data_IF_808499230291
#
_entry.id   IF_808499230291
#
_cell.length_a   1.000
_cell.length_b   1.000
_cell.length_c   1.000
_cell.angle_alpha   90.00
_cell.angle_beta   90.00
_cell.angle_gamma   90.00
#
_symmetry.space_group_name_H-M   'P 1'
#
loop_
_entity.id
_entity.type
_entity.pdbx_description
1 polymer ?
#
# COMPACT_ATOMS: atom_id res chain seq x y z
N UNK A 1 -51.80 -19.40 -38.90
CA UNK A 1 -52.61 -18.84 -37.81
C UNK A 1 -51.65 -18.31 -36.80
N UNK A 2 -50.91 -17.29 -36.67
CA UNK A 2 -49.63 -17.17 -36.09
C UNK A 2 -50.69 -16.52 -34.49
N UNK A 3 -50.10 -17.47 -33.37
CA UNK A 3 -50.88 -17.26 -31.87
C UNK A 3 -50.04 -15.94 -31.45
N UNK A 4 -51.67 -15.49 -31.19
CA UNK A 4 -51.15 -14.14 -30.16
C UNK A 4 -50.69 -13.72 -29.66
N UNK A 5 -49.74 -14.40 -28.80
CA UNK A 5 -48.89 -15.09 -27.46
C UNK A 5 -47.77 -14.72 -28.26
N UNK A 6 -47.60 -14.71 -29.29
CA UNK A 6 -46.18 -14.18 -30.08
C UNK A 6 -45.49 -12.90 -29.98
N UNK A 7 -46.78 -12.15 -30.16
CA UNK A 7 -46.69 -10.48 -30.25
C UNK A 7 -46.42 -9.53 -28.35
N UNK A 8 -46.71 -10.31 -27.84
CA UNK A 8 -47.10 -10.00 -26.26
C UNK A 8 -45.67 -9.90 -25.52
N UNK A 9 -44.81 -11.12 -25.76
CA UNK A 9 -43.55 -11.02 -26.01
C UNK A 9 -42.50 -10.03 -26.43
N UNK A 10 -42.44 -9.71 -27.81
CA UNK A 10 -41.69 -9.11 -28.51
C UNK A 10 -42.08 -7.26 -28.13
N UNK A 11 -43.36 -6.86 -27.49
CA UNK A 11 -44.00 -5.91 -27.71
C UNK A 11 -43.24 -5.20 -26.13
N UNK A 12 -43.02 -6.11 -25.20
CA UNK A 12 -42.52 -5.82 -23.81
C UNK A 12 -40.78 -5.70 -23.64
N UNK A 13 -40.26 -6.13 -24.92
CA UNK A 13 -38.51 -6.05 -24.48
C UNK A 13 -38.55 -4.23 -25.68
N UNK A 14 -39.75 -3.90 -26.10
CA UNK A 14 -38.75 -2.68 -26.36
C UNK A 14 -39.21 -1.24 -26.40
N UNK A 15 -40.09 -1.32 -25.14
CA UNK A 15 -40.39 -0.08 -24.01
C UNK A 15 -39.57 -0.25 -23.18
N UNK A 16 -38.72 -0.97 -22.70
CA UNK A 16 -37.59 -0.65 -21.64
C UNK A 16 -36.26 0.10 -22.34
N UNK A 17 -36.49 0.47 -23.37
CA UNK A 17 -35.00 1.44 -24.32
C UNK A 17 -35.31 2.77 -24.26
N UNK A 18 -36.39 3.45 -23.70
CA UNK A 18 -36.65 4.57 -24.35
C UNK A 18 -36.67 5.92 -22.99
N UNK A 19 -35.89 5.44 -21.72
CA UNK A 19 -36.34 6.71 -20.70
C UNK A 19 -34.76 6.38 -19.75
N UNK A 20 -33.46 6.58 -20.65
CA UNK A 20 -32.41 7.03 -19.68
C UNK A 20 -31.75 8.51 -20.53
N UNK A 21 -32.45 9.36 -20.55
CA UNK A 21 -31.78 10.93 -20.37
C UNK A 21 -30.55 11.12 -20.34
N UNK A 22 -30.52 11.64 -21.66
CA UNK A 22 -28.51 12.63 -21.29
C UNK A 22 -28.29 13.19 -20.82
N UNK A 23 -27.14 13.12 -20.24
CA UNK A 23 -26.40 14.04 -19.08
C UNK A 23 -25.19 13.61 -19.88
N UNK A 24 -24.60 14.49 -21.01
CA UNK A 24 -23.60 14.66 -21.73
C UNK A 24 -22.61 15.50 -20.47
N UNK A 25 -21.95 14.56 -19.46
CA UNK A 25 -21.21 15.72 -18.79
C UNK A 25 -20.00 16.25 -19.44
N UNK A 26 -19.67 17.04 -19.97
CA UNK A 26 -18.39 18.04 -20.38
C UNK A 26 -17.56 18.18 -19.71
N UNK A 27 -16.24 17.22 -18.67
CA UNK A 27 -15.79 17.66 -17.81
C UNK A 27 -14.45 18.34 -18.51
N UNK A 28 -14.41 19.59 -18.41
CA UNK A 28 -13.22 20.43 -18.86
C UNK A 28 -12.85 20.05 -17.56
N UNK A 29 -11.44 19.46 -17.85
CA UNK A 29 -9.88 19.28 -16.94
C UNK A 29 -10.11 20.74 -16.42
N UNK A 30 -9.91 21.50 -15.74
CA UNK A 30 -9.51 22.48 -15.13
C UNK A 30 -8.41 21.68 -13.83
N UNK A 31 -7.31 22.16 -14.36
CA UNK A 31 -5.79 22.28 -13.45
C UNK A 31 -5.91 23.38 -12.35
N UNK A 32 -6.53 22.50 -11.72
CA UNK A 32 -6.74 23.33 -10.50
C UNK A 32 -5.34 23.40 -9.70
N UNK A 33 -4.62 24.74 -10.01
CA UNK A 33 -3.67 24.60 -9.05
C UNK A 33 -4.04 25.12 -7.77
N UNK A 34 -3.76 24.54 -6.70
CA UNK A 34 -4.21 24.10 -5.32
C UNK A 34 -2.71 24.17 -5.09
N UNK A 35 -1.89 25.64 -4.61
CA UNK A 35 -2.54 26.39 -3.63
C UNK A 35 -1.76 25.92 -2.03
N UNK A 36 -0.42 25.78 -2.42
CA UNK A 36 0.20 26.40 -0.95
C UNK A 36 -0.91 26.11 0.31
N UNK A 37 -0.84 24.60 0.49
CA UNK A 37 -0.48 24.17 2.23
C UNK A 37 0.61 23.78 2.35
N UNK A 38 1.37 23.93 2.84
CA UNK A 38 2.43 22.97 3.10
C UNK A 38 2.40 21.66 4.02
N UNK A 39 1.76 20.86 3.32
CA UNK A 39 1.36 19.09 3.53
C UNK A 39 2.52 18.78 3.96
N UNK A 40 3.10 18.11 4.63
CA UNK A 40 4.51 17.86 5.15
C UNK A 40 4.13 16.62 4.34
N UNK A 41 4.68 16.16 3.18
CA UNK A 41 4.50 14.99 2.63
C UNK A 41 5.48 14.34 3.27
N UNK A 42 4.66 13.27 3.20
CA UNK A 42 5.21 11.64 3.95
C UNK A 42 6.95 11.14 3.40
N UNK A 43 7.34 10.55 3.93
CA UNK A 43 8.84 10.45 3.67
C UNK A 43 7.97 9.75 2.37
N UNK A 44 8.74 10.16 1.43
CA UNK A 44 8.09 9.45 -0.22
C UNK A 44 9.77 8.51 -0.20
N UNK A 45 9.58 7.45 -0.95
CA UNK A 45 10.54 6.79 -1.54
C UNK A 45 11.41 7.67 -2.43
N UNK A 46 12.90 7.44 -2.45
CA UNK A 46 13.63 8.63 -3.17
C UNK A 46 13.32 8.43 -4.92
N UNK A 47 12.67 7.17 -5.21
CA UNK A 47 12.65 6.89 -6.46
C UNK A 47 11.21 6.16 -6.69
N UNK A 48 10.22 6.36 -7.30
CA UNK A 48 8.98 5.71 -7.61
C UNK A 48 8.96 4.37 -7.79
N UNK A 49 8.25 3.92 -7.17
CA UNK A 49 8.68 2.05 -7.09
C UNK A 49 7.35 1.44 -7.66
N UNK A 50 6.20 2.16 -8.21
CA UNK A 50 5.38 1.57 -8.73
C UNK A 50 4.61 0.77 -7.68
N UNK A 51 4.09 -0.39 -8.34
CA UNK A 51 4.25 -1.51 -7.39
C UNK A 51 4.75 -3.16 -7.36
N UNK A 52 5.98 -2.49 -8.17
CA UNK A 52 7.08 -3.29 -7.84
C UNK A 52 7.62 -3.72 -6.83
N UNK A 53 7.92 -5.17 -6.35
CA UNK A 53 8.00 -5.59 -4.84
C UNK A 53 9.82 -5.20 -4.72
N UNK A 54 10.12 -4.64 -3.39
CA UNK A 54 11.27 -3.56 -3.01
C UNK A 54 12.52 -4.01 -3.53
N UNK A 55 12.53 -5.99 -3.18
CA UNK A 55 13.91 -6.94 -3.74
C UNK A 55 14.00 -6.95 -5.30
N UNK A 56 13.44 -6.46 -6.28
CA UNK A 56 13.80 -6.36 -7.50
C UNK A 56 15.12 -5.19 -7.69
N UNK A 57 14.81 -4.30 -7.14
CA UNK A 57 15.63 -3.36 -7.57
C UNK A 57 16.69 -3.19 -6.02
N UNK A 58 16.40 -3.50 -4.93
CA UNK A 58 17.70 -3.57 -3.56
C UNK A 58 18.54 -4.47 -3.35
N UNK A 59 18.82 -5.63 -3.99
CA UNK A 59 19.48 -6.86 -4.29
C UNK A 59 20.23 -6.14 -5.38
N UNK A 60 20.22 -5.00 -6.21
CA UNK A 60 21.44 -4.41 -6.62
C UNK A 60 21.68 -3.02 -6.58
N UNK A 61 20.59 -2.28 -5.76
CA UNK A 61 21.34 -1.10 -5.47
C UNK A 61 21.38 -0.85 -4.04
N UNK A 62 21.63 -1.88 -3.59
CA UNK A 62 21.23 -1.65 -2.07
C UNK A 62 21.95 -2.63 -1.57
N UNK A 63 22.47 -3.84 -1.95
CA UNK A 63 23.13 -4.96 -2.16
C UNK A 63 23.11 -5.41 0.12
N UNK A 64 23.96 -4.23 0.58
CA UNK A 64 24.00 -4.27 1.82
C UNK A 64 22.63 -4.56 2.39
N UNK A 65 21.91 -4.34 2.63
CA UNK A 65 20.74 -3.95 3.18
C UNK A 65 19.76 -5.03 2.48
N UNK A 66 19.92 -5.56 1.28
CA UNK A 66 18.95 -6.19 0.93
C UNK A 66 20.13 -8.18 1.89
N UNK A 67 21.07 -8.06 1.54
CA UNK A 67 22.15 -9.78 2.18
C UNK A 67 21.42 -9.17 3.80
N UNK A 68 21.56 -8.29 4.44
CA UNK A 68 21.25 -8.03 5.76
C UNK A 68 20.09 -8.43 5.96
N UNK A 69 19.19 -8.30 5.48
CA UNK A 69 17.35 -8.49 5.55
C UNK A 69 17.51 -9.84 5.05
N UNK A 70 18.00 -10.17 3.89
CA UNK A 70 18.01 -11.46 3.71
C UNK A 70 18.27 -13.43 4.88
N UNK A 71 19.23 -12.70 5.10
CA UNK A 71 20.06 -13.80 6.56
C UNK A 71 19.39 -13.24 7.50
N UNK A 72 18.75 -11.88 8.05
CA UNK A 72 17.74 -12.57 9.17
C UNK A 72 16.89 -13.17 8.95
N UNK A 73 16.12 -13.25 10.58
CA UNK A 73 15.10 -13.93 10.98
C UNK A 73 13.84 -13.67 10.16
N UNK A 74 13.72 -12.31 9.86
CA UNK A 74 12.41 -11.90 8.99
C UNK A 74 12.40 -12.30 7.59
N UNK A 75 13.71 -12.18 6.83
CA UNK A 75 13.88 -12.50 5.61
C UNK A 75 14.16 -14.31 5.11
N UNK A 76 14.24 -15.07 6.35
CA UNK A 76 14.38 -16.10 6.47
C UNK A 76 12.81 -16.83 6.46
N UNK A 77 11.93 -16.29 6.69
CA UNK A 77 10.16 -16.33 6.82
C UNK A 77 9.52 -15.60 5.75
N UNK A 78 10.29 -15.20 4.78
CA UNK A 78 9.84 -14.23 3.95
C UNK A 78 8.75 -12.84 4.52
N UNK A 79 9.25 -12.30 5.78
CA UNK A 79 8.60 -11.10 6.17
C UNK A 79 9.24 -9.67 4.88
N UNK A 80 8.30 -9.40 3.91
CA UNK A 80 8.54 -8.70 2.79
C UNK A 80 8.90 -7.23 3.26
N UNK A 81 9.39 -6.48 2.99
CA UNK A 81 9.59 -4.88 2.73
C UNK A 81 8.86 -4.03 2.87
N UNK A 82 7.85 -4.12 2.46
CA UNK A 82 6.89 -3.44 2.75
C UNK A 82 5.74 -3.36 3.85
N UNK A 83 6.46 -4.60 4.71
CA UNK A 83 5.24 -4.93 5.93
C UNK A 83 5.97 -3.96 6.86
N UNK A 84 7.16 -3.67 6.74
CA UNK A 84 8.12 -2.56 7.87
C UNK A 84 7.70 -0.55 7.21
N UNK A 85 8.22 -1.08 6.24
CA UNK A 85 8.43 0.33 5.20
C UNK A 85 7.50 0.88 4.42
N UNK A 86 6.19 0.25 4.36
CA UNK A 86 5.33 0.47 3.38
C UNK A 86 4.91 0.30 2.08
N UNK A 87 3.84 0.93 1.17
CA UNK A 87 4.27 0.40 -0.52
C UNK A 87 4.70 1.91 -0.61
N UNK A 88 4.86 2.49 -1.76
CA UNK A 88 4.99 3.98 -2.70
C UNK A 88 4.38 5.07 -1.83
N UNK A 89 2.79 4.75 -1.31
CA UNK A 89 1.92 5.83 -1.13
C UNK A 89 1.94 6.13 0.26
N UNK A 90 3.06 5.12 1.39
CA UNK A 90 2.90 5.54 3.02
C UNK A 90 4.34 4.85 3.16
N UNK A 91 5.04 5.37 2.05
CA UNK A 91 6.68 4.83 2.72
C UNK A 91 7.03 5.47 4.00
N UNK A 92 8.11 4.91 4.40
CA UNK A 92 8.87 5.14 6.22
C UNK A 92 10.40 4.75 6.34
N UNK A 93 10.92 5.31 5.76
CA UNK A 93 12.45 5.05 6.01
C UNK A 93 12.41 3.74 7.58
N UNK A 94 11.94 5.05 8.06
CA UNK A 94 12.32 3.90 9.73
C UNK A 94 10.81 3.93 10.10
N UNK A 95 10.63 2.55 10.22
CA UNK A 95 8.91 1.88 11.02
C UNK A 95 9.10 2.52 12.35
N UNK A 96 7.67 2.57 12.54
CA UNK A 96 7.24 3.31 13.76
C UNK A 96 7.40 1.99 14.50
N UNK A 97 7.39 1.89 16.19
CA UNK A 97 7.28 1.42 16.98
C UNK A 97 6.06 0.19 16.93
N UNK A 98 4.65 0.97 16.17
CA UNK A 98 3.67 0.33 16.47
C UNK A 98 3.78 -0.88 15.01
N UNK A 99 4.60 -0.70 14.18
CA UNK A 99 4.73 -1.33 13.09
C UNK A 99 5.19 -2.98 13.96
N UNK A 100 6.52 -2.60 14.37
CA UNK A 100 7.35 -3.90 15.66
C UNK A 100 5.95 -4.22 16.19
N UNK A 101 5.19 -3.70 17.15
CA UNK A 101 3.74 -4.53 17.87
C UNK A 101 3.03 -4.83 17.30
N UNK A 102 2.87 -4.96 15.95
CA UNK A 102 1.64 -5.69 15.13
C UNK A 102 1.73 -6.91 15.19
N UNK A 103 3.40 -7.68 15.39
CA UNK A 103 3.47 -9.05 15.49
C UNK A 103 4.29 -8.93 16.57
N UNK A 104 4.69 -8.23 17.04
CA UNK A 104 5.74 -8.39 18.76
C UNK A 104 4.78 -7.97 19.37
N UNK A 105 4.06 -7.47 19.56
CA UNK A 105 3.04 -7.49 21.45
C UNK A 105 3.26 -7.98 22.41
N UNK A 106 3.81 -9.41 22.55
CA UNK A 106 4.54 -9.55 23.87
C UNK A 106 5.65 -9.02 24.37
N UNK A 107 6.21 -8.78 23.19
CA UNK A 107 7.88 -8.15 23.41
C UNK A 107 8.08 -6.76 24.32
N UNK A 108 6.64 -5.92 23.46
CA UNK A 108 6.45 -4.06 23.89
C UNK A 108 6.26 -3.80 25.02
N UNK A 109 5.89 -4.84 25.99
CA UNK A 109 6.06 -4.40 27.69
C UNK A 109 7.20 -4.71 28.05
N UNK A 110 8.30 -5.22 27.32
CA UNK A 110 9.54 -5.89 28.02
C UNK A 110 10.35 -4.83 27.55
N UNK A 111 10.21 -3.69 26.82
CA UNK A 111 11.30 -2.54 26.18
C UNK A 111 11.71 -1.82 27.87
N UNK A 112 12.88 -1.90 28.32
CA UNK A 112 13.02 -1.10 28.86
C UNK A 112 13.43 0.27 28.81
N UNK A 113 13.30 0.93 27.60
CA UNK A 113 13.21 2.34 27.34
C UNK A 113 12.01 2.74 26.23
N UNK A 114 10.90 2.68 26.85
CA UNK A 114 9.42 3.10 26.13
C UNK A 114 9.73 4.30 25.23
N UNK A 115 10.17 5.39 25.64
CA UNK A 115 10.41 6.62 24.54
C UNK A 115 11.13 6.52 23.64
N UNK A 116 12.33 5.13 23.29
CA UNK A 116 12.76 4.98 22.53
C UNK A 116 12.33 3.92 21.22
N UNK A 117 12.66 4.29 20.21
CA UNK A 117 12.08 3.55 19.21
C UNK A 117 12.88 2.13 19.20
N UNK A 118 12.36 0.61 19.18
CA UNK A 118 12.57 -0.45 18.71
C UNK A 118 14.25 -0.72 17.90
N UNK A 119 14.20 -0.14 16.79
CA UNK A 119 15.51 0.23 16.27
C UNK A 119 16.35 1.01 16.83
N UNK A 120 16.27 1.57 17.90
CA UNK A 120 17.36 2.53 18.15
C UNK A 120 18.56 1.68 19.18
N UNK A 121 17.92 0.63 19.42
CA UNK A 121 19.01 -0.49 20.01
C UNK A 121 18.92 -1.97 18.69
N UNK A 122 17.71 -2.56 18.63
CA UNK A 122 17.97 -3.28 17.55
C UNK A 122 17.65 -2.85 16.31
N UNK A 123 18.72 -2.72 15.48
CA UNK A 123 18.86 -2.12 14.34
C UNK A 123 18.32 -3.17 13.27
N UNK A 124 17.57 -2.27 12.43
CA UNK A 124 16.62 -2.96 11.27
C UNK A 124 17.70 -3.80 10.79
N UNK A 125 17.15 -5.12 10.04
CA UNK A 125 17.64 -5.95 8.76
C UNK A 125 18.57 -6.87 9.59
N UNK A 126 19.42 -6.74 10.51
CA UNK A 126 20.01 -7.49 11.39
C UNK A 126 19.59 -7.68 12.68
N UNK A 127 18.48 -7.36 13.00
CA UNK A 127 17.61 -7.49 14.56
C UNK A 127 17.75 -9.22 15.47
N UNK A 128 18.46 -9.12 16.38
CA UNK A 128 18.74 -10.19 17.09
C UNK A 128 18.31 -9.50 18.47
N UNK A 129 17.46 -10.87 18.62
CA UNK A 129 16.62 -10.98 20.18
C UNK A 129 17.80 -11.29 21.00
N UNK A 130 17.64 -10.34 22.46
CA UNK A 130 18.31 -10.86 23.71
C UNK A 130 17.83 -12.42 23.84
N UNK A 131 18.13 -13.19 24.20
CA UNK A 131 18.18 -14.57 24.65
C UNK A 131 18.14 -14.66 26.32
#
# INVERSE_FOLDING_TARGET
MFSKNFYFSVLLIFCAALFISACAMNSKSVSEKSSDTTMKVPAEHPVDMGNQDCVECHKEFTPEIYNEWEKSKHGLIMVKCQVCHGSQENFVVVPPNETCRGCHAEEYPHNPRPEKSCSSCHLEHTFTYHK
#
